data_IF_959058918423
#
_entry.id   IF_959058918423
#
_cell.length_a   1.000
_cell.length_b   1.000
_cell.length_c   1.000
_cell.angle_alpha   90.00
_cell.angle_beta   90.00
_cell.angle_gamma   90.00
#
_symmetry.space_group_name_H-M   'P 1'
#
loop_
_entity.id
_entity.type
_entity.pdbx_description
1 polymer ?
#
# COMPACT_ATOMS: atom_id res chain seq x y z
N UNK A 1 -22.78 -22.93 30.25
CA UNK A 1 -22.58 -21.23 30.22
C UNK A 1 -22.09 -21.27 28.82
N UNK A 2 -23.03 -20.55 27.74
CA UNK A 2 -22.96 -20.43 26.50
C UNK A 2 -22.28 -19.25 26.28
N UNK A 3 -20.87 -18.88 25.88
CA UNK A 3 -20.26 -17.85 25.15
C UNK A 3 -20.59 -17.78 23.94
N UNK A 4 -21.58 -16.20 24.56
CA UNK A 4 -21.65 -15.41 22.79
C UNK A 4 -20.04 -14.92 22.63
N UNK A 5 -19.97 -15.52 21.07
CA UNK A 5 -18.99 -14.90 20.24
C UNK A 5 -19.91 -13.76 19.35
N UNK A 6 -19.05 -12.66 20.06
CA UNK A 6 -19.27 -11.14 19.87
C UNK A 6 -19.02 -11.23 17.96
N UNK A 7 -19.69 -11.26 17.27
CA UNK A 7 -18.72 -11.20 15.54
C UNK A 7 -18.88 -9.69 15.53
N UNK A 8 -17.44 -9.13 15.43
CA UNK A 8 -16.87 -7.94 15.16
C UNK A 8 -16.91 -7.46 13.96
N UNK A 9 -17.62 -7.04 13.36
CA UNK A 9 -17.78 -6.83 11.72
C UNK A 9 -16.52 -5.66 11.43
N UNK A 10 -15.50 -6.37 10.92
CA UNK A 10 -14.91 -5.83 10.04
C UNK A 10 -15.40 -5.82 8.82
N UNK A 11 -15.76 -3.88 8.26
CA UNK A 11 -16.06 -3.80 7.05
C UNK A 11 -15.09 -3.93 5.91
N UNK A 12 -14.43 -4.82 5.79
CA UNK A 12 -13.59 -5.05 4.28
C UNK A 12 -14.45 -4.38 3.58
N UNK A 13 -13.88 -3.50 2.27
CA UNK A 13 -14.31 -2.75 1.15
C UNK A 13 -15.02 -4.12 0.34
N UNK A 14 -16.30 -4.01 0.42
CA UNK A 14 -17.14 -4.84 -0.41
C UNK A 14 -17.36 -4.59 -2.04
N UNK A 15 -16.09 -4.93 -2.60
CA UNK A 15 -16.20 -5.33 -4.29
C UNK A 15 -17.59 -5.88 -4.42
N UNK A 16 -18.66 -5.20 -4.50
CA UNK A 16 -19.74 -5.33 -5.23
C UNK A 16 -19.63 -5.45 -6.66
N UNK A 17 -19.13 -6.78 -7.40
CA UNK A 17 -19.41 -7.00 -8.03
C UNK A 17 -20.94 -7.68 -8.89
N UNK A 18 -21.81 -6.52 -8.40
CA UNK A 18 -23.34 -6.33 -8.57
C UNK A 18 -23.95 -6.42 -10.30
N UNK A 19 -23.61 -7.34 -10.55
CA UNK A 19 -24.88 -7.39 -11.87
C UNK A 19 -26.26 -7.09 -10.99
N UNK A 20 -26.76 -6.21 -10.48
CA UNK A 20 -28.14 -5.42 -10.12
C UNK A 20 -28.98 -4.15 -10.77
N UNK A 21 -30.02 -4.95 -11.07
CA UNK A 21 -30.61 -3.68 -11.71
C UNK A 21 -30.94 -2.38 -10.88
N UNK A 22 -29.91 -1.61 -10.90
CA UNK A 22 -29.78 -0.06 -9.99
C UNK A 22 -29.98 0.29 -11.41
N UNK A 23 -30.93 1.81 -10.88
CA UNK A 23 -31.13 2.29 -11.65
C UNK A 23 -30.14 3.46 -12.39
N UNK A 24 -30.17 3.55 -13.35
CA UNK A 24 -28.84 4.14 -14.59
C UNK A 24 -28.63 5.52 -13.52
N UNK A 25 -27.13 5.47 -13.69
CA UNK A 25 -26.74 6.92 -13.56
C UNK A 25 -27.10 8.19 -14.35
N UNK A 26 -27.01 9.12 -13.24
CA UNK A 26 -27.28 10.24 -13.73
C UNK A 26 -26.27 11.46 -14.09
N UNK A 27 -26.37 12.18 -14.81
CA UNK A 27 -25.15 13.31 -14.92
C UNK A 27 -26.21 14.85 -14.86
N UNK A 28 -25.75 15.56 -14.51
CA UNK A 28 -26.24 17.02 -14.43
C UNK A 28 -25.81 17.68 -15.96
N UNK A 29 -24.21 17.10 -16.40
CA UNK A 29 -23.86 16.86 -17.32
C UNK A 29 -23.36 15.79 -17.87
N UNK A 30 -23.63 15.58 -18.91
CA UNK A 30 -24.44 13.68 -19.73
C UNK A 30 -23.28 13.90 -21.07
N UNK A 31 -22.27 13.64 -20.95
CA UNK A 31 -21.61 13.28 -22.32
C UNK A 31 -21.53 11.91 -23.09
N UNK A 32 -22.12 12.05 -24.21
CA UNK A 32 -21.82 10.31 -24.75
C UNK A 32 -20.95 10.99 -26.72
N UNK A 33 -20.75 11.91 -26.81
CA UNK A 33 -19.77 12.32 -27.76
C UNK A 33 -18.54 13.45 -26.91
N UNK A 34 -17.89 13.76 -27.71
CA UNK A 34 -16.86 15.48 -26.90
C UNK A 34 -17.33 16.37 -26.92
N UNK A 35 -17.36 17.06 -25.16
CA UNK A 35 -17.21 18.13 -25.41
C UNK A 35 -16.70 18.59 -23.73
N UNK A 36 -17.20 20.12 -23.59
CA UNK A 36 -16.70 20.86 -22.27
C UNK A 36 -17.94 21.18 -21.78
N UNK A 37 -16.70 21.26 -19.92
CA UNK A 37 -16.92 21.71 -18.87
C UNK A 37 -15.81 22.81 -18.41
N UNK A 38 -16.75 23.52 -18.11
CA UNK A 38 -16.09 24.94 -17.57
C UNK A 38 -17.39 25.75 -16.15
N UNK A 39 -16.47 26.31 -15.78
CA UNK A 39 -17.52 27.18 -14.64
C UNK A 39 -18.27 26.12 -13.74
N UNK A 40 -19.41 26.62 -13.48
CA UNK A 40 -19.76 25.88 -12.12
C UNK A 40 -20.85 24.56 -12.51
N UNK A 41 -21.15 23.23 -11.95
CA UNK A 41 -21.46 21.94 -12.14
C UNK A 41 -21.77 21.79 -10.87
N UNK A 42 -23.56 21.81 -10.00
CA UNK A 42 -23.17 21.13 -8.74
C UNK A 42 -24.87 20.26 -9.11
N UNK A 43 -24.37 18.88 -8.62
CA UNK A 43 -25.36 17.91 -8.60
C UNK A 43 -26.23 17.99 -6.90
N UNK A 44 -27.09 17.82 -7.01
CA UNK A 44 -28.09 17.51 -5.52
C UNK A 44 -28.80 16.70 -4.64
N UNK A 45 -28.78 15.52 -5.85
CA UNK A 45 -29.42 14.00 -6.11
C UNK A 45 -28.84 13.35 -5.83
N UNK A 46 -29.78 11.97 -5.19
CA UNK A 46 -29.47 11.19 -4.67
C UNK A 46 -28.47 10.09 -5.60
N UNK A 47 -28.54 9.96 -6.67
CA UNK A 47 -28.07 9.23 -8.12
C UNK A 47 -28.00 9.95 -9.10
N UNK A 48 -27.20 11.13 -8.45
CA UNK A 48 -26.85 12.08 -9.71
C UNK A 48 -25.27 12.83 -9.70
N UNK A 49 -24.32 12.49 -10.38
CA UNK A 49 -23.11 13.16 -10.47
C UNK A 49 -23.07 14.38 -11.07
N UNK A 50 -22.10 15.15 -10.78
CA UNK A 50 -22.18 16.33 -11.79
C UNK A 50 -21.31 16.29 -13.06
N UNK A 51 -20.96 15.42 -13.18
CA UNK A 51 -20.05 15.30 -14.74
C UNK A 51 -20.67 13.72 -15.17
N UNK A 52 -21.26 12.77 -16.12
CA UNK A 52 -21.27 11.68 -16.60
C UNK A 52 -21.10 11.67 -17.68
N UNK A 53 -19.74 10.57 -18.08
CA UNK A 53 -19.43 10.50 -19.10
C UNK A 53 -19.86 8.95 -19.84
N UNK A 54 -20.28 8.63 -20.65
CA UNK A 54 -20.43 7.39 -21.23
C UNK A 54 -19.23 6.98 -22.66
N UNK A 55 -19.78 5.31 -22.92
CA UNK A 55 -19.47 4.96 -24.42
C UNK A 55 -19.72 6.11 -25.66
N UNK A 56 -18.46 6.73 -26.17
CA UNK A 56 -18.63 7.19 -27.06
C UNK A 56 -18.34 8.67 -26.53
N UNK A 57 -18.45 9.40 -25.46
CA UNK A 57 -18.17 10.60 -24.82
C UNK A 57 -16.80 10.75 -24.68
N UNK A 58 -16.20 12.46 -24.24
CA UNK A 58 -15.85 12.41 -23.66
C UNK A 58 -15.41 14.19 -23.25
N UNK A 59 -15.02 14.11 -22.51
CA UNK A 59 -15.10 15.39 -21.52
C UNK A 59 -13.27 16.37 -21.67
N UNK A 60 -13.59 17.87 -22.12
CA UNK A 60 -12.34 18.63 -21.32
C UNK A 60 -13.01 19.43 -20.33
N UNK A 61 -12.76 19.05 -19.09
CA UNK A 61 -12.88 19.88 -17.69
C UNK A 61 -11.97 20.85 -17.31
N UNK A 62 -12.06 21.77 -17.60
CA UNK A 62 -11.14 23.17 -17.61
C UNK A 62 -11.70 24.57 -16.93
N UNK A 63 -10.89 25.00 -15.64
CA UNK A 63 -11.39 26.11 -14.90
C UNK A 63 -12.53 25.74 -14.27
N UNK A 64 -12.93 24.74 -13.87
CA UNK A 64 -14.40 24.35 -13.23
C UNK A 64 -14.13 23.94 -11.60
N UNK A 65 -15.53 24.67 -11.50
CA UNK A 65 -15.83 24.15 -9.62
C UNK A 65 -16.74 23.18 -10.03
N UNK A 66 -16.43 21.79 -9.94
CA UNK A 66 -17.57 20.93 -9.66
C UNK A 66 -18.13 20.81 -7.94
N UNK A 67 -19.19 20.04 -7.86
CA UNK A 67 -19.51 20.08 -6.60
C UNK A 67 -20.70 18.89 -6.82
N UNK A 68 -20.77 17.83 -5.53
CA UNK A 68 -21.60 17.10 -5.51
C UNK A 68 -22.43 17.53 -4.01
N UNK A 69 -23.34 18.01 -4.02
CA UNK A 69 -23.81 18.26 -2.82
C UNK A 69 -25.36 17.28 -2.25
N UNK A 70 -25.15 16.74 -1.57
CA UNK A 70 -25.72 15.71 -0.96
C UNK A 70 -25.41 14.83 0.68
N UNK A 71 -26.05 15.12 1.40
CA UNK A 71 -26.10 15.18 2.49
C UNK A 71 -26.49 13.59 2.73
N UNK A 72 -27.14 12.99 2.22
CA UNK A 72 -27.59 11.53 2.31
C UNK A 72 -26.87 10.58 1.53
N UNK A 73 -26.74 9.54 2.43
CA UNK A 73 -25.96 8.23 1.67
C UNK A 73 -26.04 7.76 -0.08
N UNK A 74 -25.40 7.63 -0.73
CA UNK A 74 -25.38 7.54 -2.41
C UNK A 74 -26.78 6.35 -2.71
N UNK A 75 -27.03 6.45 -3.72
CA UNK A 75 -27.92 5.44 -3.70
C UNK A 75 -27.78 4.09 -4.59
N UNK A 76 -28.41 3.10 -5.13
CA UNK A 76 -28.17 2.29 -5.90
C UNK A 76 -26.83 2.54 -7.23
N UNK A 77 -26.99 3.34 -7.68
CA UNK A 77 -26.33 3.66 -8.49
C UNK A 77 -25.17 4.26 -8.11
N UNK A 78 -23.98 3.86 -8.93
CA UNK A 78 -22.66 4.75 -8.85
C UNK A 78 -22.89 5.97 -9.04
N UNK A 79 -22.43 7.00 -8.23
CA UNK A 79 -22.00 8.62 -8.44
C UNK A 79 -20.69 8.86 -7.94
N UNK A 80 -20.34 10.09 -8.35
CA UNK A 80 -19.42 10.68 -8.29
C UNK A 80 -19.29 11.63 -8.55
N UNK A 81 -18.46 12.85 -8.01
CA UNK A 81 -18.13 14.00 -8.50
C UNK A 81 -18.34 14.30 -10.46
N UNK A 82 -16.96 13.59 -10.82
CA UNK A 82 -17.33 12.85 -11.69
C UNK A 82 -16.95 11.38 -12.01
N UNK A 83 -17.98 11.21 -13.15
CA UNK A 83 -18.13 9.24 -13.26
C UNK A 83 -18.08 9.28 -14.64
N UNK A 84 -17.02 8.45 -15.08
CA UNK A 84 -17.26 7.74 -16.20
C UNK A 84 -17.41 6.23 -16.30
N UNK A 85 -18.69 5.63 -16.70
CA UNK A 85 -19.10 4.46 -17.31
C UNK A 85 -18.23 3.80 -18.46
N UNK A 86 -17.63 4.60 -19.19
CA UNK A 86 -16.38 4.59 -20.39
C UNK A 86 -15.92 5.67 -20.68
N UNK A 87 -15.20 5.81 -22.21
CA UNK A 87 -14.71 6.80 -22.46
C UNK A 87 -13.44 7.84 -21.60
N UNK A 88 -13.24 9.11 -22.26
CA UNK A 88 -12.13 10.01 -21.57
C UNK A 88 -12.71 11.12 -21.07
N UNK A 89 -11.89 11.46 -19.94
CA UNK A 89 -11.88 13.05 -19.86
C UNK A 89 -10.01 13.83 -19.06
N UNK A 90 -10.24 14.61 -19.83
CA UNK A 90 -9.25 15.25 -19.41
C UNK A 90 -9.45 16.58 -18.62
N UNK A 91 -8.99 16.49 -17.30
CA UNK A 91 -9.26 17.72 -15.94
C UNK A 91 -8.18 18.48 -15.91
N UNK A 92 -8.42 19.71 -15.65
CA UNK A 92 -7.24 20.76 -15.45
C UNK A 92 -7.98 22.02 -14.74
N UNK A 93 -6.85 22.45 -13.59
CA UNK A 93 -6.68 23.79 -13.12
C UNK A 93 -8.62 23.60 -12.73
N UNK A 94 -9.15 22.90 -11.82
CA UNK A 94 -11.04 22.74 -11.20
C UNK A 94 -10.56 22.59 -9.92
N UNK A 95 -11.56 22.58 -9.43
CA UNK A 95 -11.85 22.34 -7.73
C UNK A 95 -12.68 21.46 -7.84
N UNK A 96 -12.74 20.52 -7.26
CA UNK A 96 -13.69 19.02 -7.06
C UNK A 96 -14.39 18.66 -5.59
N UNK A 97 -15.54 19.14 -5.19
CA UNK A 97 -16.23 18.79 -3.87
C UNK A 97 -16.93 17.64 -3.74
N UNK A 98 -17.10 16.81 -3.08
CA UNK A 98 -18.06 15.55 -2.72
C UNK A 98 -18.46 15.86 -1.08
N UNK A 99 -19.29 16.43 -0.62
CA UNK A 99 -20.21 15.42 0.72
C UNK A 99 -20.65 14.21 0.95
N UNK A 100 -21.01 13.73 -0.36
CA UNK A 100 -21.91 12.81 -0.19
C UNK A 100 -21.12 11.20 0.36
N UNK A 101 -21.83 10.34 0.78
CA UNK A 101 -21.30 9.11 1.68
C UNK A 101 -21.58 8.51 0.61
N UNK A 102 -20.59 7.22 0.44
CA UNK A 102 -20.67 6.45 -0.88
C UNK A 102 -20.82 6.99 -2.49
N UNK A 103 -19.85 7.93 -2.70
CA UNK A 103 -19.54 8.58 -3.59
C UNK A 103 -18.38 9.26 -3.78
N UNK A 104 -17.34 8.43 -5.15
CA UNK A 104 -16.04 9.12 -5.33
C UNK A 104 -16.14 10.76 -5.59
N UNK A 105 -14.95 11.20 -5.31
CA UNK A 105 -14.71 12.34 -6.45
C UNK A 105 -14.37 11.94 -7.54
N UNK A 106 -13.65 10.83 -8.58
CA UNK A 106 -13.70 10.47 -9.70
C UNK A 106 -13.74 9.34 -9.83
N UNK A 107 -14.98 8.58 -10.28
CA UNK A 107 -14.62 7.46 -10.54
C UNK A 107 -14.60 6.94 -12.01
N UNK A 108 -13.48 6.13 -11.86
CA UNK A 108 -13.04 5.41 -13.41
C UNK A 108 -13.53 4.21 -13.45
N UNK A 109 -14.59 4.03 -14.60
CA UNK A 109 -14.94 2.76 -14.75
C UNK A 109 -14.14 1.77 -15.77
N UNK A 110 -14.74 1.00 -16.42
CA UNK A 110 -14.17 -0.16 -17.06
C UNK A 110 -14.34 0.66 -18.52
N UNK A 111 -12.89 -0.03 -18.84
CA UNK A 111 -12.31 1.00 -19.95
C UNK A 111 -11.99 2.55 -20.01
N UNK A 112 -12.44 3.22 -19.55
CA UNK A 112 -12.22 4.43 -18.96
C UNK A 112 -11.05 5.06 -18.61
N UNK A 113 -10.76 6.09 -19.18
CA UNK A 113 -9.34 7.09 -18.91
C UNK A 113 -9.43 8.41 -18.84
N UNK A 114 -8.89 8.57 -17.50
CA UNK A 114 -8.66 10.00 -17.26
C UNK A 114 -7.50 10.44 -16.81
N UNK A 115 -7.14 12.14 -17.25
CA UNK A 115 -6.02 12.54 -17.43
C UNK A 115 -5.94 14.03 -16.71
N UNK A 116 -5.79 14.01 -15.41
CA UNK A 116 -6.02 15.09 -14.68
C UNK A 116 -4.21 15.83 -14.11
N UNK A 117 -4.43 17.55 -14.57
CA UNK A 117 -3.73 18.13 -13.94
C UNK A 117 -4.20 19.34 -13.18
N UNK A 118 -3.38 19.60 -11.83
CA UNK A 118 -3.29 21.14 -11.39
C UNK A 118 -4.77 21.30 -10.73
N UNK A 119 -5.18 20.29 -10.05
CA UNK A 119 -6.79 20.26 -10.01
C UNK A 119 -6.39 19.87 -8.49
N UNK A 120 -7.36 20.59 -7.61
CA UNK A 120 -7.94 20.20 -5.75
C UNK A 120 -8.91 19.44 -6.38
N UNK A 121 -9.30 18.15 -5.22
CA UNK A 121 -10.46 17.04 -5.14
C UNK A 121 -10.18 17.02 -3.71
N UNK A 122 -11.70 17.04 -3.32
CA UNK A 122 -11.79 16.95 -1.81
C UNK A 122 -13.13 16.01 -1.58
N UNK A 123 -12.99 15.01 -1.05
CA UNK A 123 -14.35 14.03 -0.43
C UNK A 123 -14.91 14.51 1.35
N UNK A 124 -16.08 14.02 1.57
CA UNK A 124 -16.13 14.25 2.92
C UNK A 124 -17.34 13.59 3.71
N UNK A 125 -17.54 12.45 3.18
CA UNK A 125 -18.45 11.77 3.03
C UNK A 125 -17.91 10.20 3.28
N UNK A 126 -18.46 9.16 4.10
CA UNK A 126 -17.85 7.84 4.18
C UNK A 126 -18.13 7.11 3.43
N UNK A 127 -16.69 6.53 3.03
CA UNK A 127 -16.41 5.18 1.96
C UNK A 127 -16.71 6.22 0.69
N UNK A 128 -16.39 7.12 0.68
CA UNK A 128 -15.87 8.17 -0.62
C UNK A 128 -14.16 8.57 -0.81
N UNK A 129 -13.73 7.44 -1.79
CA UNK A 129 -12.72 8.00 -1.90
C UNK A 129 -12.17 9.03 -2.76
N UNK A 130 -11.01 9.94 -2.76
CA UNK A 130 -10.66 10.59 -3.40
C UNK A 130 -11.00 10.33 -5.15
N UNK A 131 -9.96 9.62 -5.63
CA UNK A 131 -10.43 8.97 -7.07
C UNK A 131 -9.92 7.07 -6.65
N UNK A 132 -10.83 6.79 -7.67
CA UNK A 132 -11.33 5.13 -7.43
C UNK A 132 -11.39 4.87 -9.33
N UNK A 133 -10.53 3.58 -9.75
CA UNK A 133 -10.60 3.14 -10.56
C UNK A 133 -11.25 1.63 -10.29
N UNK A 134 -11.84 0.97 -11.81
CA UNK A 134 -12.66 0.05 -11.27
C UNK A 134 -12.27 -1.01 -12.91
N UNK A 135 -12.04 -2.19 -12.74
CA UNK A 135 -11.95 -2.84 -14.20
C UNK A 135 -10.77 -2.57 -14.65
N UNK A 136 -10.49 -2.28 -15.99
CA UNK A 136 -9.43 -1.81 -16.25
C UNK A 136 -9.46 -0.19 -16.80
N UNK A 137 -9.92 0.57 -16.23
CA UNK A 137 -10.23 1.48 -15.70
C UNK A 137 -8.38 2.28 -15.53
N UNK A 138 -8.15 3.36 -16.20
CA UNK A 138 -6.65 4.14 -16.33
C UNK A 138 -7.07 5.74 -15.66
N UNK A 139 -5.78 5.92 -14.94
CA UNK A 139 -5.42 7.04 -14.37
C UNK A 139 -4.40 7.89 -14.62
N UNK A 140 -4.00 8.82 -15.52
CA UNK A 140 -2.60 9.57 -15.17
C UNK A 140 -2.73 11.10 -14.77
N UNK A 141 -1.74 11.55 -13.85
CA UNK A 141 -2.37 12.11 -13.03
C UNK A 141 -0.56 13.30 -12.86
N UNK A 142 -0.94 14.50 -12.93
CA UNK A 142 0.11 15.25 -12.17
C UNK A 142 -0.17 16.18 -11.65
N UNK A 143 0.53 16.45 -10.48
CA UNK A 143 0.49 17.85 -9.48
C UNK A 143 -0.60 18.38 -9.13
N UNK A 144 -1.37 17.22 -8.66
CA UNK A 144 -2.81 17.32 -7.98
C UNK A 144 -2.77 17.40 -6.78
N UNK A 145 -3.89 17.72 -5.84
CA UNK A 145 -4.11 17.69 -4.62
C UNK A 145 -5.25 17.45 -4.30
N UNK A 146 -5.23 16.36 -3.58
CA UNK A 146 -6.38 15.28 -2.94
C UNK A 146 -6.57 14.89 -1.90
N UNK A 147 -7.70 14.92 -1.34
CA UNK A 147 -8.13 15.46 0.21
C UNK A 147 -9.11 14.43 0.87
N UNK A 148 -9.29 13.82 1.06
CA UNK A 148 -10.50 12.64 1.59
C UNK A 148 -10.42 12.58 3.25
N UNK A 149 -11.50 13.19 4.05
CA UNK A 149 -11.97 13.01 5.61
C UNK A 149 -13.02 11.57 5.93
N UNK A 150 -13.65 11.33 5.04
CA UNK A 150 -14.68 10.69 5.74
C UNK A 150 -14.03 9.36 6.19
N UNK A 151 -14.51 8.39 6.42
CA UNK A 151 -13.75 7.31 7.48
C UNK A 151 -14.10 6.08 6.03
N UNK A 152 -13.41 5.04 6.11
CA UNK A 152 -13.29 3.90 4.59
C UNK A 152 -13.34 4.89 3.38
N UNK A 153 -12.28 5.71 3.79
CA UNK A 153 -12.70 6.58 2.22
C UNK A 153 -10.87 7.23 1.61
N UNK A 154 -10.19 6.36 0.99
CA UNK A 154 -8.59 6.24 0.46
C UNK A 154 -8.69 7.50 -0.52
N UNK A 155 -8.00 8.36 -0.81
CA UNK A 155 -7.33 9.12 -1.04
C UNK A 155 -7.26 8.99 -2.53
N UNK A 156 -6.87 7.54 -2.72
CA UNK A 156 -6.86 6.90 -4.01
C UNK A 156 -6.53 5.60 -4.17
N UNK A 157 -7.16 4.63 -4.63
CA UNK A 157 -8.50 3.47 -4.71
C UNK A 157 -7.65 2.99 -6.15
N UNK A 158 -6.91 2.14 -6.29
CA UNK A 158 -7.06 1.16 -7.29
C UNK A 158 -7.29 -0.29 -7.10
N UNK A 159 -8.73 -0.21 -8.25
CA UNK A 159 -9.18 -1.72 -8.45
C UNK A 159 -8.89 -2.68 -8.84
N UNK A 160 -8.71 -4.20 -9.06
CA UNK A 160 -8.57 -5.27 -9.63
C UNK A 160 -8.67 -4.63 -11.38
N UNK A 161 -7.60 -5.43 -11.83
CA UNK A 161 -7.17 -4.66 -13.57
C UNK A 161 -7.27 -3.34 -13.53
N UNK A 162 -7.15 -2.33 -12.90
CA UNK A 162 -7.28 -1.01 -12.70
C UNK A 162 -5.84 -0.47 -13.01
N UNK A 163 -5.65 0.90 -13.53
CA UNK A 163 -3.73 1.19 -13.04
C UNK A 163 -4.00 3.03 -12.93
N UNK A 164 -2.63 2.99 -12.58
CA UNK A 164 -2.70 4.33 -12.01
C UNK A 164 -1.23 4.95 -12.39
N UNK A 165 -0.94 6.16 -13.09
CA UNK A 165 0.50 6.53 -13.31
C UNK A 165 0.31 7.79 -12.84
N UNK A 166 1.08 8.64 -11.52
CA UNK A 166 1.25 10.07 -11.25
C UNK A 166 2.50 10.18 -11.17
N UNK A 167 2.75 11.42 -10.94
CA UNK A 167 4.01 12.36 -10.87
C UNK A 167 3.48 13.63 -10.11
N UNK A 168 4.30 13.90 -9.12
CA UNK A 168 3.85 14.98 -7.78
C UNK A 168 2.48 14.91 -7.60
N UNK A 169 2.42 15.83 -6.81
CA UNK A 169 1.02 16.06 -6.10
C UNK A 169 1.05 15.76 -4.49
N UNK A 170 0.20 16.07 -4.08
CA UNK A 170 -0.30 15.63 -2.62
C UNK A 170 -1.45 14.59 -2.34
N UNK A 171 -1.24 13.97 -2.20
CA UNK A 171 -2.41 12.94 -1.42
C UNK A 171 -2.69 12.66 -0.11
N UNK A 172 -3.57 12.70 0.40
CA UNK A 172 -4.37 12.62 2.44
C UNK A 172 -5.28 12.54 2.38
N UNK A 173 -5.45 11.15 3.27
CA UNK A 173 -6.64 10.88 3.88
C UNK A 173 -6.46 10.74 5.13
N UNK A 174 -7.99 11.63 5.75
CA UNK A 174 -7.65 12.03 7.64
C UNK A 174 -8.63 10.68 8.15
N UNK A 175 -9.18 10.36 7.65
CA UNK A 175 -10.46 9.25 8.03
C UNK A 175 -9.91 8.27 8.77
N UNK A 176 -10.89 7.48 9.73
CA UNK A 176 -10.66 6.44 10.19
C UNK A 176 -10.70 5.21 9.31
N UNK A 177 -9.53 3.85 8.92
CA UNK A 177 -9.57 3.15 7.86
C UNK A 177 -9.53 3.82 6.89
N UNK A 178 -9.11 4.99 6.62
CA UNK A 178 -8.84 5.49 4.60
C UNK A 178 -7.30 5.52 4.79
N UNK A 179 -6.77 5.04 4.30
CA UNK A 179 -5.48 4.52 3.70
C UNK A 179 -5.06 6.08 2.56
N UNK A 180 -4.30 6.52 2.29
CA UNK A 180 -3.47 7.62 1.25
C UNK A 180 -3.77 6.87 -0.04
N UNK A 181 -2.97 5.58 -0.36
CA UNK A 181 -3.36 4.47 -1.17
C UNK A 181 -4.18 2.95 -1.07
N UNK A 182 -5.10 2.45 -1.21
CA UNK A 182 -5.60 1.20 -1.30
C UNK A 182 -5.74 0.82 -2.94
N UNK A 183 -4.58 -0.66 -2.76
CA UNK A 183 -4.54 -1.13 -4.07
C UNK A 183 -4.72 -2.52 -4.53
N UNK A 184 -5.53 -3.37 -5.55
CA UNK A 184 -5.48 -4.16 -5.86
C UNK A 184 -5.11 -4.57 -7.55
N UNK A 185 -4.94 -3.27 -8.16
CA UNK A 185 -4.33 -3.43 -9.24
C UNK A 185 -3.39 -2.68 -9.33
N UNK A 186 -2.39 -1.65 -10.48
CA UNK A 186 -1.56 -1.42 -10.51
C UNK A 186 -1.00 0.18 -10.37
N UNK A 187 -0.13 0.53 -9.83
CA UNK A 187 0.23 1.86 -10.03
C UNK A 187 1.49 2.35 -9.70
N UNK A 188 1.96 3.26 -10.11
CA UNK A 188 3.14 3.76 -10.32
C UNK A 188 3.38 5.34 -10.01
N UNK A 189 4.18 5.78 -9.14
CA UNK A 189 4.08 6.97 -8.55
C UNK A 189 5.17 7.33 -8.41
N UNK A 190 4.93 8.65 -8.93
CA UNK A 190 6.67 9.10 -8.60
C UNK A 190 6.68 10.83 -8.06
N UNK A 191 7.38 11.11 -6.98
CA UNK A 191 7.93 12.65 -6.37
C UNK A 191 6.33 12.94 -5.74
N UNK A 192 5.82 12.11 -5.26
CA UNK A 192 4.41 12.52 -4.55
C UNK A 192 4.33 12.60 -3.08
N UNK A 193 3.44 13.07 -2.31
CA UNK A 193 3.29 12.92 -0.85
C UNK A 193 2.26 12.43 -0.41
N UNK A 194 1.90 11.22 0.03
CA UNK A 194 0.83 10.06 0.45
C UNK A 194 0.90 10.30 1.70
N UNK A 195 -0.09 10.54 2.49
CA UNK A 195 -0.17 10.82 4.34
C UNK A 195 -1.44 10.14 4.45
N UNK A 196 -1.33 9.21 5.03
CA UNK A 196 -2.80 8.84 6.30
C UNK A 196 -2.76 9.19 7.74
N UNK A 197 -3.64 10.12 8.09
CA UNK A 197 -3.74 10.71 9.36
C UNK A 197 -4.45 9.88 10.20
N UNK A 198 -5.20 8.92 10.19
CA UNK A 198 -5.48 7.69 11.26
C UNK A 198 -6.18 6.38 10.74
N UNK A 199 -5.06 6.05 9.63
CA UNK A 199 -4.94 4.62 9.16
C UNK A 199 -3.23 4.42 8.58
N UNK A 200 -3.23 3.27 7.64
CA UNK A 200 -1.91 2.83 7.28
C UNK A 200 -2.02 3.72 6.25
N UNK A 201 -1.21 4.27 5.31
CA UNK A 201 -0.48 4.69 4.43
C UNK A 201 -0.96 3.92 3.32
N UNK A 202 -0.92 2.89 3.19
CA UNK A 202 -1.10 2.08 1.86
C UNK A 202 -1.32 0.07 2.37
N UNK A 203 -2.23 0.24 1.68
CA UNK A 203 -2.90 -1.04 1.75
C UNK A 203 -2.93 -1.79 0.41
N UNK A 204 -2.15 -2.73 0.18
CA UNK A 204 -1.64 -3.87 -0.62
C UNK A 204 -2.98 -5.02 -0.53
N UNK A 205 -3.12 -5.57 -1.36
CA UNK A 205 -4.46 -6.69 -1.47
C UNK A 205 -3.88 -8.17 -2.89
N UNK A 206 -4.56 -8.84 -2.68
CA UNK A 206 -4.12 -9.73 -3.96
C UNK A 206 -4.00 -9.18 -5.14
N UNK A 207 -3.08 -9.25 -6.10
CA UNK A 207 -3.07 -8.19 -7.55
C UNK A 207 -2.78 -7.15 -7.70
N UNK A 208 -2.55 -6.69 -5.92
CA UNK A 208 -1.43 -5.28 -6.39
C UNK A 208 -0.19 -5.60 -7.02
N UNK A 209 0.11 -4.28 -7.56
CA UNK A 209 1.89 -3.94 -7.57
C UNK A 209 1.65 -2.50 -7.94
N UNK A 210 2.46 -2.06 -6.58
CA UNK A 210 2.73 -0.53 -6.61
C UNK A 210 3.73 -0.30 -6.23
N UNK A 211 4.26 0.24 -7.14
CA UNK A 211 5.81 1.01 -7.13
C UNK A 211 6.03 2.29 -6.93
N UNK A 212 6.11 3.16 -5.93
CA UNK A 212 7.13 4.17 -5.69
C UNK A 212 8.08 4.71 -5.68
N UNK A 213 8.19 5.90 -6.49
CA UNK A 213 9.74 6.60 -6.74
C UNK A 213 9.54 8.00 -5.87
N UNK A 214 10.68 8.36 -5.44
CA UNK A 214 10.76 9.74 -4.76
C UNK A 214 10.04 10.12 -4.19
N UNK A 215 8.75 8.94 -3.18
CA UNK A 215 7.74 9.93 -2.74
C UNK A 215 7.84 9.65 -1.60
N UNK A 216 7.77 10.81 -0.45
CA UNK A 216 7.26 10.59 0.84
C UNK A 216 5.90 10.26 1.29
N UNK A 217 5.93 8.84 2.16
CA UNK A 217 4.76 8.24 2.59
C UNK A 217 5.01 8.19 4.13
N UNK A 218 4.06 8.09 4.66
CA UNK A 218 3.68 8.52 6.09
C UNK A 218 2.16 7.68 6.71
N UNK A 219 2.34 6.88 7.51
CA UNK A 219 0.89 6.28 8.33
C UNK A 219 1.12 6.84 9.88
N UNK A 220 -0.41 6.52 9.87
CA UNK A 220 -0.85 6.83 11.64
C UNK A 220 -2.15 6.32 12.05
N UNK A 221 -1.78 5.19 11.67
CA UNK A 221 -2.68 4.18 12.10
C UNK A 221 -2.64 3.81 13.75
N UNK A 222 -3.98 4.11 14.19
CA UNK A 222 -4.03 3.89 15.98
C UNK A 222 -3.86 2.39 15.76
N UNK A 223 -4.00 1.88 16.84
CA UNK A 223 -4.08 0.42 17.67
C UNK A 223 -5.65 0.01 17.16
N UNK A 224 -5.45 -1.01 16.03
CA UNK A 224 -6.64 -1.59 16.34
C UNK A 224 -7.23 -2.55 17.46
N UNK A 225 -8.09 -2.60 17.65
CA UNK A 225 -8.95 -3.34 17.94
C UNK A 225 -8.14 -5.36 18.03
N UNK A 226 -8.37 -6.01 18.68
CA UNK A 226 -8.28 -7.48 18.42
C UNK A 226 -7.03 -7.99 17.60
N UNK A 227 -7.01 -8.81 17.45
CA UNK A 227 -5.57 -9.26 16.33
C UNK A 227 -5.06 -8.94 15.05
N UNK A 228 -5.38 -7.67 15.01
CA UNK A 228 -5.16 -6.52 13.68
C UNK A 228 -3.69 -6.11 14.50
N UNK A 229 -2.93 -5.95 14.06
CA UNK A 229 -1.60 -4.89 14.10
C UNK A 229 -1.70 -3.54 13.45
N UNK A 230 -1.62 -2.63 14.12
CA UNK A 230 -1.22 -1.20 13.24
C UNK A 230 0.23 -1.19 12.16
N UNK A 231 0.27 -0.99 11.44
CA UNK A 231 1.62 -0.21 10.39
C UNK A 231 1.27 0.98 9.41
N UNK A 232 2.39 1.66 9.24
CA UNK A 232 2.62 2.44 7.93
C UNK A 232 1.73 1.84 6.32
N UNK A 233 2.58 0.22 6.24
CA UNK A 233 2.19 -0.55 5.30
C UNK A 233 1.54 -2.16 5.39
N UNK A 234 0.25 -2.08 4.83
CA UNK A 234 -0.33 -3.45 4.97
C UNK A 234 -0.19 -4.38 4.01
N UNK A 235 0.02 -5.35 3.45
CA UNK A 235 0.02 -6.35 2.63
C UNK A 235 -0.79 -7.66 2.58
N UNK A 236 -1.61 -7.60 2.51
CA UNK A 236 -2.69 -8.60 2.52
C UNK A 236 -3.39 -9.48 2.08
N UNK A 237 -3.59 -10.69 2.23
CA UNK A 237 -5.02 -11.60 1.13
C UNK A 237 -6.48 -10.75 1.20
N UNK A 238 -6.67 -10.29 0.36
CA UNK A 238 -7.76 -10.12 0.02
C UNK A 238 -9.47 -11.18 0.73
N UNK A 239 -10.38 -10.88 1.20
CA UNK A 239 -11.26 -11.50 1.90
C UNK A 239 -11.50 -12.64 0.94
N UNK A 240 -11.94 -12.48 -0.12
CA UNK A 240 -12.45 -13.11 -1.50
C UNK A 240 -11.62 -13.36 -2.06
N UNK A 241 -10.21 -14.39 -1.70
CA UNK A 241 -9.64 -14.12 -2.72
C UNK A 241 -9.38 -15.50 -3.11
N UNK A 242 -9.02 -15.90 -4.35
CA UNK A 242 -8.50 -17.03 -4.68
C UNK A 242 -7.24 -17.89 -4.67
N UNK A 243 -7.61 -19.26 -4.43
CA UNK A 243 -6.80 -19.94 -3.74
C UNK A 243 -4.68 -19.81 -4.65
N UNK A 244 -4.93 -19.12 -6.31
CA UNK A 244 -3.44 -18.84 -7.18
C UNK A 244 -3.85 -17.15 -7.15
N UNK A 245 -4.27 -16.52 -6.30
CA UNK A 245 -4.44 -15.17 -6.33
C UNK A 245 -2.90 -14.83 -6.69
N UNK A 246 -2.52 -13.75 -7.34
CA UNK A 246 -1.26 -13.25 -7.62
C UNK A 246 -0.79 -12.29 -6.52
N UNK A 247 0.64 -12.73 -5.80
CA UNK A 247 1.16 -12.03 -4.54
C UNK A 247 0.88 -10.41 -4.76
N UNK A 248 0.14 -9.77 -3.50
CA UNK A 248 1.09 -8.08 -3.67
C UNK A 248 2.61 -7.75 -3.48
N UNK A 249 2.99 -6.92 -4.33
CA UNK A 249 4.31 -6.44 -4.60
C UNK A 249 4.47 -4.86 -4.50
N UNK A 250 5.25 -4.69 -3.77
CA UNK A 250 5.63 -3.20 -3.40
C UNK A 250 7.01 -2.92 -3.72
N UNK A 251 7.27 -1.81 -4.74
CA UNK A 251 8.48 -1.76 -4.35
C UNK A 251 8.46 0.06 -4.10
N UNK A 252 9.35 0.36 -3.30
CA UNK A 252 9.75 1.64 -2.80
C UNK A 252 11.37 2.48 -3.25
N UNK A 253 11.87 2.70 -4.28
CA UNK A 253 12.75 3.68 -4.46
C UNK A 253 12.85 4.81 -3.98
N UNK A 254 13.97 5.76 -3.66
CA UNK A 254 14.43 7.10 -3.20
C UNK A 254 13.06 7.23 -2.43
N UNK A 255 13.09 8.36 -1.87
CA UNK A 255 12.49 8.79 -0.84
C UNK A 255 11.72 8.77 0.87
N UNK A 256 10.71 8.48 1.44
CA UNK A 256 10.57 8.45 2.65
C UNK A 256 9.58 7.14 3.21
N UNK A 257 9.67 6.88 3.71
CA UNK A 257 8.20 5.95 4.82
C UNK A 257 8.39 5.62 5.98
N UNK A 258 7.42 6.13 6.07
CA UNK A 258 7.11 6.81 8.32
C UNK A 258 6.39 5.84 8.10
N UNK A 259 6.59 5.10 9.59
CA UNK A 259 5.42 4.74 10.58
C UNK A 259 5.11 5.55 12.28
N UNK A 260 4.16 6.77 11.96
CA UNK A 260 4.14 7.32 13.25
C UNK A 260 4.22 6.49 14.03
N UNK A 261 3.12 5.67 14.21
CA UNK A 261 2.77 4.32 15.20
C UNK A 261 2.90 2.51 14.48
N UNK A 262 3.18 1.86 15.39
CA UNK A 262 3.38 0.77 15.43
C UNK A 262 4.17 -0.06 14.02
N UNK A 263 4.03 -1.00 13.21
CA UNK A 263 5.27 -1.25 12.35
C UNK A 263 5.10 -0.69 11.27
N UNK A 264 6.41 -0.84 10.33
CA UNK A 264 6.94 -0.24 9.23
C UNK A 264 5.67 -1.19 7.98
N UNK A 265 6.50 -2.38 8.04
CA UNK A 265 5.12 -3.04 7.30
C UNK A 265 4.37 -3.94 7.52
N UNK A 266 3.39 -4.64 7.67
CA UNK A 266 2.81 -5.79 8.30
C UNK A 266 2.29 -6.61 7.06
N UNK A 267 2.37 -7.60 7.42
CA UNK A 267 1.79 -8.92 6.29
C UNK A 267 1.51 -9.79 6.68
N UNK A 268 -0.01 -9.42 6.32
CA UNK A 268 -0.98 -11.14 6.89
C UNK A 268 -1.52 -11.15 6.11
N UNK A 269 -1.56 -12.73 6.51
CA UNK A 269 -2.07 -13.67 5.45
C UNK A 269 -1.40 -14.12 3.88
N UNK A 270 -0.91 -13.27 3.59
CA UNK A 270 -0.64 -13.01 2.00
C UNK A 270 0.83 -14.01 1.76
N UNK A 271 1.15 -14.17 0.79
CA UNK A 271 2.17 -14.13 -0.09
C UNK A 271 2.66 -12.73 -0.69
N UNK A 272 3.74 -12.11 -0.11
CA UNK A 272 4.19 -10.91 -0.65
C UNK A 272 5.44 -10.37 -0.93
N UNK A 273 5.80 -9.22 -1.88
CA UNK A 273 7.13 -9.13 -1.86
C UNK A 273 7.16 -7.48 -1.93
N UNK A 274 8.46 -7.23 -1.14
CA UNK A 274 8.20 -5.83 -0.93
C UNK A 274 9.99 -5.68 -1.44
N UNK A 275 10.39 -4.46 -2.51
CA UNK A 275 11.46 -4.25 -2.53
C UNK A 275 11.96 -2.89 -1.99
N UNK A 276 12.81 -2.59 -1.43
CA UNK A 276 13.08 -0.99 -0.76
C UNK A 276 14.59 -0.73 -1.29
N UNK A 277 15.38 0.32 -2.43
CA UNK A 277 16.05 0.61 -2.55
C UNK A 277 16.54 2.46 -2.56
N UNK A 278 17.13 2.38 -1.58
CA UNK A 278 17.69 3.81 -1.26
C UNK A 278 16.68 4.49 -0.84
N UNK A 279 15.61 4.15 0.33
CA UNK A 279 14.35 4.50 1.03
C UNK A 279 15.18 4.87 2.28
N UNK A 280 14.63 6.49 2.87
CA UNK A 280 14.66 6.30 4.23
C UNK A 280 13.22 5.93 5.29
N UNK A 281 14.04 4.45 5.87
CA UNK A 281 12.93 3.88 6.53
C UNK A 281 12.84 4.64 8.01
N UNK A 282 12.01 4.52 8.46
CA UNK A 282 11.68 5.20 9.74
C UNK A 282 10.32 4.60 10.64
N UNK A 283 11.00 4.07 11.55
CA UNK A 283 9.58 3.37 12.83
C UNK A 283 10.20 3.61 13.67
N UNK A 284 9.76 3.33 14.94
CA UNK A 284 9.99 3.74 16.26
C UNK A 284 9.67 2.29 16.40
N UNK A 285 11.47 1.98 16.92
CA UNK A 285 11.42 0.71 17.20
C UNK A 285 10.68 0.23 18.98
N UNK A 286 10.52 1.23 19.47
CA UNK A 286 9.74 0.94 20.91
C UNK A 286 8.35 0.52 20.92
N UNK A 287 7.63 1.04 19.91
CA UNK A 287 6.22 1.02 19.49
C UNK A 287 5.58 -0.09 18.33
N UNK A 288 6.98 -0.49 17.68
CA UNK A 288 6.61 -1.25 16.10
C UNK A 288 7.68 -2.02 15.79
N UNK A 289 7.93 -3.10 14.26
CA UNK A 289 8.64 -3.68 14.00
C UNK A 289 9.00 -2.98 12.94
N UNK A 290 9.95 -3.42 11.84
CA UNK A 290 10.22 -2.87 10.41
C UNK A 290 9.67 -3.79 10.19
N UNK A 291 9.46 -5.29 10.19
CA UNK A 291 9.13 -5.73 9.38
C UNK A 291 8.10 -6.75 10.44
N UNK A 292 6.65 -7.41 10.50
CA UNK A 292 5.84 -8.15 10.77
C UNK A 292 5.42 -8.99 9.79
N UNK A 293 5.62 -10.17 10.04
CA UNK A 293 4.58 -11.45 8.92
C UNK A 293 4.16 -12.39 10.01
N UNK A 294 2.54 -12.45 9.85
CA UNK A 294 1.69 -13.17 10.61
C UNK A 294 0.54 -14.01 9.84
N UNK A 295 -0.11 -14.90 10.59
CA UNK A 295 -1.22 -15.58 10.18
C UNK A 295 -0.92 -16.32 8.91
N UNK A 296 0.43 -17.16 8.84
CA UNK A 296 0.63 -17.97 7.69
C UNK A 296 1.23 -17.15 6.57
N UNK A 297 1.37 -15.76 6.88
CA UNK A 297 2.12 -15.03 5.53
C UNK A 297 3.73 -15.91 4.58
N UNK A 298 3.94 -15.26 3.64
CA UNK A 298 5.10 -15.68 2.98
C UNK A 298 5.67 -14.69 2.35
N UNK A 299 6.26 -13.88 2.93
CA UNK A 299 7.32 -12.65 2.53
C UNK A 299 8.47 -13.15 2.00
N UNK A 300 8.47 -11.80 0.87
CA UNK A 300 10.25 -11.39 0.56
C UNK A 300 10.18 -9.79 1.28
N UNK A 301 11.60 -9.61 1.48
CA UNK A 301 11.66 -8.17 1.71
C UNK A 301 13.19 -8.45 0.75
N UNK A 302 13.64 -7.33 -0.11
CA UNK A 302 14.76 -7.36 -0.83
C UNK A 302 15.07 -5.62 -0.50
N UNK A 303 16.54 -5.75 0.26
CA UNK A 303 16.91 -4.35 0.51
C UNK A 303 18.34 -3.92 -0.21
N UNK A 304 18.37 -2.76 -0.73
CA UNK A 304 19.59 -2.33 -1.29
C UNK A 304 20.10 -1.34 -1.57
N UNK A 305 20.91 -1.19 -0.86
CA UNK A 305 21.87 0.55 -0.24
C UNK A 305 21.39 1.05 0.95
N UNK A 306 20.48 0.45 1.73
CA UNK A 306 19.20 0.52 2.69
C UNK A 306 19.99 0.56 3.97
N UNK A 307 19.88 1.86 5.04
CA UNK A 307 20.06 2.06 5.92
C UNK A 307 18.27 1.62 7.00
N UNK A 308 18.78 0.19 7.36
CA UNK A 308 17.38 -0.01 8.11
C UNK A 308 18.00 -0.41 9.49
N UNK A 309 17.12 -0.08 10.68
CA UNK A 309 16.74 0.12 11.82
C UNK A 309 15.66 -0.82 12.39
N UNK A 310 15.14 -1.60 13.10
CA UNK A 310 13.96 -2.48 14.09
C UNK A 310 14.24 -3.94 13.72
N UNK A 311 13.01 -4.31 14.60
CA UNK A 311 13.05 -5.60 14.70
C UNK A 311 12.73 -6.44 13.31
N UNK A 312 13.10 -7.47 13.10
CA UNK A 312 12.05 -8.30 12.07
C UNK A 312 11.32 -9.83 12.69
N UNK A 313 10.29 -9.95 12.27
CA UNK A 313 9.17 -10.53 13.19
C UNK A 313 8.73 -11.24 12.81
N UNK A 314 8.65 -12.97 12.92
CA UNK A 314 7.78 -13.94 12.51
C UNK A 314 6.80 -14.40 13.23
N UNK A 315 5.39 -14.37 13.74
CA UNK A 315 4.63 -14.82 14.45
C UNK A 315 4.29 -16.28 13.90
N UNK A 316 3.68 -17.36 14.61
CA UNK A 316 2.90 -18.06 14.30
C UNK A 316 3.69 -19.37 13.53
N UNK A 317 2.78 -19.73 12.32
CA UNK A 317 3.43 -20.06 11.01
C UNK A 317 3.86 -19.14 9.79
N UNK A 318 3.75 -18.30 9.91
CA UNK A 318 4.50 -17.18 8.99
C UNK A 318 6.06 -17.26 8.81
N UNK A 319 6.42 -16.97 7.51
CA UNK A 319 7.66 -16.98 7.01
C UNK A 319 8.21 -15.70 6.04
N UNK A 320 9.59 -15.14 6.33
CA UNK A 320 10.01 -14.14 5.42
C UNK A 320 11.30 -14.43 5.06
N UNK A 321 11.45 -14.32 3.75
CA UNK A 321 13.18 -14.40 3.08
C UNK A 321 13.43 -13.03 3.14
N UNK A 322 14.47 -12.47 4.12
CA UNK A 322 15.02 -10.90 4.06
C UNK A 322 16.12 -10.69 3.02
N UNK A 323 16.39 -10.07 2.51
CA UNK A 323 17.80 -9.86 1.63
C UNK A 323 18.85 -8.63 1.56
N UNK A 324 19.61 -8.75 2.20
CA UNK A 324 20.52 -7.71 2.28
C UNK A 324 21.56 -7.21 1.27
N UNK A 325 21.41 -6.57 0.19
CA UNK A 325 22.29 -6.24 -1.28
C UNK A 325 22.93 -4.69 -1.28
N UNK A 326 24.14 -4.69 -1.61
CA UNK A 326 24.73 -3.73 -2.47
C UNK A 326 24.67 -2.57 -1.14
N UNK A 327 25.25 -3.13 -0.52
CA UNK A 327 25.93 -1.97 1.13
C UNK A 327 25.19 -1.95 1.82
N UNK A 328 23.87 -2.68 1.85
CA UNK A 328 22.43 -2.95 3.00
C UNK A 328 23.04 -2.92 4.79
N UNK A 329 23.12 -1.88 5.54
CA UNK A 329 23.34 -2.46 6.81
C UNK A 329 21.90 -2.18 7.27
N UNK A 330 21.98 -3.33 8.14
CA UNK A 330 20.42 -3.59 8.94
C UNK A 330 21.15 -3.51 10.71
N UNK A 331 20.57 -2.97 11.22
CA UNK A 331 20.61 -2.71 12.76
C UNK A 331 19.51 -2.98 13.72
N UNK A 332 19.58 -3.91 14.48
CA UNK A 332 18.50 -4.82 14.67
C UNK A 332 18.57 -6.89 15.72
N UNK A 333 17.17 -7.24 15.87
CA UNK A 333 17.24 -8.26 16.12
C UNK A 333 16.47 -9.26 15.41
N UNK A 334 16.37 -10.35 14.83
CA UNK A 334 15.35 -11.34 14.52
C UNK A 334 14.77 -12.12 15.61
N UNK A 335 13.30 -12.13 15.75
CA UNK A 335 12.37 -12.55 16.68
C UNK A 335 11.76 -13.68 15.86
N UNK A 336 11.16 -14.68 16.14
CA UNK A 336 10.37 -15.75 16.18
C UNK A 336 9.49 -16.05 17.18
N UNK A 337 8.10 -16.00 17.05
CA UNK A 337 7.20 -16.53 17.85
C UNK A 337 6.48 -17.11 17.53
N UNK A 338 6.56 -18.83 18.33
CA UNK A 338 5.83 -20.25 17.62
C UNK A 338 4.37 -19.73 17.78
N UNK A 339 3.38 -20.28 17.01
CA UNK A 339 1.86 -20.19 17.34
C UNK A 339 1.69 -21.15 18.26
N UNK A 340 0.55 -20.87 19.01
CA UNK A 340 -0.24 -22.11 20.06
C UNK A 340 -0.02 -23.55 19.16
N UNK A 341 1.00 -24.35 20.36
CA UNK A 341 1.01 -25.72 19.71
C UNK A 341 1.58 -26.04 18.96
N UNK A 342 3.09 -25.32 18.43
CA UNK A 342 3.14 -25.61 17.59
C UNK A 342 5.07 -25.78 17.85
N UNK A 343 5.75 -26.31 17.95
CA UNK A 343 7.34 -26.40 18.49
C UNK A 343 8.00 -25.52 17.40
N UNK A 344 8.17 -25.28 16.54
CA UNK A 344 8.77 -24.73 15.15
C UNK A 344 7.88 -24.06 14.58
N UNK A 345 8.05 -22.62 14.40
CA UNK A 345 7.68 -21.87 13.57
C UNK A 345 8.50 -21.56 12.04
N UNK A 346 7.87 -21.48 11.36
CA UNK A 346 8.51 -21.56 9.75
C UNK A 346 9.75 -20.23 9.67
N UNK A 347 9.42 -19.14 10.54
CA UNK A 347 10.56 -18.17 10.30
C UNK A 347 11.13 -17.20 9.42
N UNK A 348 12.18 -16.32 9.96
CA UNK A 348 12.73 -15.67 8.85
C UNK A 348 13.99 -16.82 8.21
N UNK A 349 14.31 -16.38 6.83
CA UNK A 349 15.66 -16.73 6.47
C UNK A 349 16.38 -15.50 6.12
N UNK A 350 17.33 -15.25 6.69
CA UNK A 350 18.41 -14.03 6.12
C UNK A 350 19.28 -13.96 5.43
N UNK A 351 19.32 -13.57 4.23
CA UNK A 351 20.48 -13.37 3.27
C UNK A 351 21.36 -12.41 3.33
N UNK A 352 22.64 -12.33 3.38
CA UNK A 352 23.49 -11.21 3.39
C UNK A 352 24.67 -11.52 2.29
N UNK A 353 24.43 -10.47 1.23
CA UNK A 353 26.09 -10.65 0.19
C UNK A 353 27.69 -10.02 0.80
N UNK A 354 28.15 -10.44 0.33
CA UNK A 354 30.00 -9.77 0.48
C UNK A 354 29.74 -8.33 0.72
N UNK A 355 28.76 -7.65 0.48
CA UNK A 355 29.10 -6.31 0.88
C UNK A 355 28.56 -5.39 2.26
N UNK A 356 27.48 -6.30 2.01
CA UNK A 356 26.09 -6.07 3.89
C UNK A 356 26.83 -6.39 4.74
N UNK A 357 25.59 -5.85 6.31
CA UNK A 357 26.10 -5.98 7.54
C UNK A 357 24.78 -6.03 7.92
N UNK A 358 25.24 -7.28 9.09
CA UNK A 358 23.85 -7.35 10.47
C UNK A 358 24.59 -6.49 11.36
N UNK A 359 24.36 -5.94 11.75
CA UNK A 359 24.65 -4.91 13.17
C UNK A 359 23.69 -5.78 14.40
N UNK A 360 24.00 -6.53 14.91
CA UNK A 360 23.10 -7.45 16.08
C UNK A 360 22.88 -6.53 17.08
N UNK A 361 21.90 -5.81 17.47
CA UNK A 361 22.04 -5.39 18.72
C UNK A 361 20.92 -6.34 20.01
N UNK A 362 20.15 -7.14 19.96
CA UNK A 362 19.53 -8.15 20.86
C UNK A 362 20.01 -9.61 20.17
N UNK A 363 19.63 -10.65 21.10
CA UNK A 363 20.02 -11.81 21.04
C UNK A 363 18.60 -12.69 19.82
N UNK A 364 19.18 -13.09 18.83
CA UNK A 364 18.44 -13.48 17.31
C UNK A 364 18.11 -15.04 17.57
N UNK A 365 16.88 -14.97 17.11
CA UNK A 365 16.26 -16.23 16.86
C UNK A 365 15.63 -16.20 15.42
N UNK A 366 16.27 -17.13 14.41
CA UNK A 366 15.75 -17.24 12.92
C UNK A 366 15.97 -18.49 12.18
N UNK A 367 14.93 -18.65 11.10
CA UNK A 367 15.31 -20.03 10.71
C UNK A 367 16.73 -20.46 9.66
N UNK A 368 16.65 -19.77 9.08
CA UNK A 368 17.73 -20.05 8.48
C UNK A 368 18.90 -18.39 8.34
N UNK A 369 20.41 -19.00 8.35
CA UNK A 369 20.91 -17.42 7.91
C UNK A 369 22.67 -18.16 6.63
N UNK A 370 22.29 -17.54 5.83
CA UNK A 370 22.88 -17.30 4.23
C UNK A 370 24.18 -16.02 4.48
N UNK A 371 25.02 -15.80 4.75
CA UNK A 371 26.16 -14.88 5.09
C UNK A 371 27.24 -14.53 4.20
N UNK A 372 27.66 -14.10 3.05
CA UNK A 372 28.95 -13.67 2.59
C UNK A 372 29.31 -12.56 3.30
N UNK A 373 28.52 -11.51 3.79
CA UNK A 373 28.64 -10.65 4.47
C UNK A 373 29.06 -10.41 5.96
N UNK A 374 29.03 -9.12 6.82
CA UNK A 374 29.54 -9.52 8.12
C UNK A 374 28.37 -9.71 9.26
N UNK A 375 28.45 -9.92 10.11
CA UNK A 375 27.66 -10.19 11.38
C UNK A 375 27.86 -10.02 12.64
N UNK A 376 28.17 -8.78 13.00
CA UNK A 376 28.18 -7.65 14.78
C UNK A 376 27.54 -7.29 15.10
N UNK A 377 28.28 -7.09 16.65
CA UNK A 377 27.62 -5.97 17.39
C UNK A 377 27.52 -4.82 17.16
N UNK A 378 27.04 -3.67 17.91
CA UNK A 378 27.50 -2.54 17.63
C UNK A 378 28.62 -2.08 18.08
N UNK A 379 29.26 -3.05 18.76
CA UNK A 379 30.60 -2.51 19.06
C UNK A 379 32.06 -3.15 18.26
N UNK A 380 31.16 -3.75 17.30
CA UNK A 380 32.01 -4.22 16.20
C UNK A 380 32.59 -5.45 16.10
N UNK A 381 32.20 -6.36 17.42
CA UNK A 381 32.52 -7.76 17.96
C UNK A 381 31.73 -8.54 17.11
N UNK A 382 32.73 -9.68 17.16
CA UNK A 382 31.64 -10.72 16.20
C UNK A 382 30.60 -11.42 17.38
N UNK A 383 29.40 -11.83 16.39
CA UNK A 383 28.46 -12.47 17.62
C UNK A 383 28.83 -13.95 17.18
N UNK A 384 28.44 -14.85 18.23
CA UNK A 384 28.24 -15.92 18.20
C UNK A 384 26.89 -16.78 17.46
N UNK A 385 27.29 -17.58 16.49
CA UNK A 385 26.17 -17.99 15.83
C UNK A 385 25.97 -19.89 16.22
N UNK A 386 25.36 -20.24 16.33
CA UNK A 386 24.58 -21.33 16.50
C UNK A 386 23.63 -22.04 16.59
N UNK A 387 23.55 -23.30 16.14
CA UNK A 387 22.00 -24.04 16.14
C UNK A 387 21.06 -23.72 17.66
N UNK A 388 20.04 -24.28 17.35
CA UNK A 388 19.42 -24.65 18.20
C UNK A 388 20.07 -25.84 19.54
N UNK A 389 20.28 -26.88 18.63
CA UNK A 389 21.12 -27.82 19.36
C UNK A 389 22.08 -27.43 20.18
N UNK A 390 22.67 -26.14 20.35
CA UNK A 390 23.24 -25.72 20.91
C UNK A 390 24.93 -26.29 19.84
N UNK A 391 25.29 -26.49 18.90
CA UNK A 391 26.09 -26.85 18.59
C UNK A 391 26.21 -25.11 17.70
N UNK A 392 28.29 -24.63 17.73
CA UNK A 392 28.58 -23.64 17.64
C UNK A 392 28.90 -23.84 15.95
N UNK A 393 28.78 -22.58 15.29
CA UNK A 393 28.90 -22.12 13.78
C UNK A 393 30.26 -21.23 13.89
N UNK A 394 29.71 -20.21 14.68
CA UNK A 394 30.90 -19.23 14.77
C UNK A 394 30.97 -19.05 15.97
N UNK A 395 32.30 -18.87 16.88
CA UNK A 395 32.14 -18.09 18.28
C UNK A 395 32.43 -17.07 18.07
N UNK A 396 31.66 -15.98 19.09
CA UNK A 396 32.23 -14.09 18.96
C UNK A 396 32.34 -14.26 20.15
N UNK A 397 33.00 -12.60 20.53
CA UNK A 397 32.65 -12.29 21.64
C UNK A 397 31.76 -10.97 22.30
N UNK A 398 31.36 -10.92 21.26
CA UNK A 398 29.62 -10.55 21.67
C UNK A 398 29.14 -10.90 22.92
N UNK A 399 28.48 -10.00 23.28
CA UNK A 399 27.42 -10.48 24.72
C UNK A 399 26.26 -11.06 23.67
N UNK A 400 25.74 -10.50 22.59
CA UNK A 400 24.78 -11.28 21.91
C UNK A 400 24.64 -12.62 20.93
N UNK A 401 23.52 -13.61 20.99
CA UNK A 401 23.71 -14.33 20.67
C UNK A 401 22.74 -14.81 19.41
N UNK A 402 23.16 -15.00 18.21
CA UNK A 402 22.31 -15.68 17.44
C UNK A 402 21.93 -17.22 17.02
N UNK A 403 20.72 -17.38 16.97
CA UNK A 403 20.63 -19.00 16.83
C UNK A 403 19.53 -19.51 16.26
N UNK A 404 20.24 -20.06 15.07
CA UNK A 404 19.99 -20.73 13.78
C UNK A 404 18.92 -21.97 14.14
N UNK A 405 17.21 -22.12 13.90
CA UNK A 405 16.95 -23.08 14.08
C UNK A 405 17.11 -24.61 12.79
N UNK A 406 17.11 -23.78 11.93
CA UNK A 406 17.54 -24.71 10.68
C UNK A 406 18.88 -24.56 10.01
N UNK A 407 19.09 -24.02 8.71
CA UNK A 407 20.37 -24.03 7.80
C UNK A 407 21.05 -22.34 7.99
N UNK A 408 23.06 -23.46 8.23
CA UNK A 408 23.31 -21.91 8.01
C UNK A 408 24.77 -22.14 7.24
N UNK A 409 24.55 -21.34 6.24
CA UNK A 409 25.64 -21.33 5.19
C UNK A 409 26.76 -20.11 4.86
N UNK A 410 27.90 -19.75 4.76
CA UNK A 410 28.98 -18.78 4.23
C UNK A 410 28.29 -18.73 2.52
N UNK A 411 27.33 -19.03 2.01
CA UNK A 411 27.08 -18.62 1.15
C UNK A 411 25.95 -18.08 0.73
N UNK A 412 25.54 -17.13 0.12
CA UNK A 412 24.37 -16.95 -0.61
C UNK A 412 23.52 -17.01 -1.67
N UNK A 413 22.48 -17.02 -1.99
CA UNK A 413 21.93 -17.48 -3.38
C UNK A 413 21.14 -15.89 -3.56
N UNK A 414 21.11 -15.35 -3.94
CA UNK A 414 20.12 -14.21 -5.08
C UNK A 414 19.67 -14.59 -6.24
N UNK A 415 19.48 -15.47 -6.61
CA UNK A 415 18.55 -15.82 -7.87
C UNK A 415 17.03 -15.71 -7.51
N UNK A 416 16.34 -14.69 -8.57
CA UNK A 416 15.40 -14.43 -8.58
C UNK A 416 14.72 -13.65 -7.11
N UNK A 417 15.56 -12.93 -6.99
CA UNK A 417 15.29 -11.94 -5.19
C UNK A 417 14.43 -10.81 -6.41
N UNK A 418 13.71 -9.91 -6.12
CA UNK A 418 12.79 -8.91 -6.73
C UNK A 418 14.07 -7.25 -7.10
N UNK A 419 14.06 -7.07 -7.39
CA UNK A 419 14.84 -6.27 -8.02
C UNK A 419 13.82 -4.47 -8.65
N UNK A 420 14.75 -3.46 -8.11
CA UNK A 420 13.85 -2.16 -8.87
C UNK A 420 14.22 -2.00 -9.82
N UNK A 421 13.33 -1.12 -10.50
CA UNK A 421 13.10 -0.50 -11.95
C UNK A 421 12.94 1.12 -11.96
N UNK A 422 13.60 1.52 -12.78
CA UNK A 422 13.20 3.23 -12.60
C UNK A 422 11.91 3.69 -13.33
N UNK A 423 11.47 4.82 -12.80
CA UNK A 423 9.83 5.32 -13.00
C UNK A 423 10.14 5.61 -13.99
N UNK A 424 11.17 6.23 -14.55
CA UNK A 424 11.05 6.41 -17.09
C UNK A 424 10.32 5.16 -17.27
N UNK A 425 10.79 4.01 -16.76
CA UNK A 425 9.94 2.95 -17.78
C UNK A 425 8.23 3.04 -17.73
N UNK A 426 7.77 3.25 -16.99
CA UNK A 426 6.17 3.58 -16.42
C UNK A 426 5.73 5.04 -16.67
N UNK A 427 6.80 5.89 -17.22
CA UNK A 427 6.57 7.28 -16.88
C UNK A 427 5.58 7.51 -18.33
N UNK A 428 4.56 7.87 -17.66
CA UNK A 428 3.50 8.94 -19.12
C UNK A 428 3.73 10.43 -19.08
N UNK A 429 4.13 10.84 -20.59
CA UNK A 429 4.68 11.97 -21.11
C UNK A 429 3.54 12.94 -20.79
N UNK A 430 3.27 13.64 -20.11
CA UNK A 430 2.10 14.85 -19.82
C UNK A 430 1.70 15.62 -20.86
N UNK A 431 0.37 15.36 -21.61
CA UNK A 431 -0.21 15.92 -22.60
C UNK A 431 -0.19 17.08 -22.79
N UNK A 432 0.12 17.61 -24.62
CA UNK A 432 -0.09 19.36 -24.79
C UNK A 432 -1.33 19.88 -24.29
N UNK A 433 -2.25 18.93 -23.89
CA UNK A 433 -3.89 19.39 -23.49
C UNK A 433 -4.06 19.27 -21.74
N UNK A 434 -2.59 19.52 -21.34
CA UNK A 434 -2.22 19.48 -20.06
C UNK A 434 -1.49 20.78 -19.53
N UNK A 435 -1.12 21.04 -20.28
CA UNK A 435 0.21 21.83 -20.25
C UNK A 435 -0.54 23.31 -19.92
#
# INVERSE_FOLDING_TARGET
>A
MRRKAMAVCLLGAVLLAGCGSGGSAKGVKTFTEPGTVNGEVTSAKRNESAVLIKAGGAALINNAELSRKYAGKAGKADTAVVLLEAGKAVIKNSNLTSDAAGSAGILIGDTAEVEIADTALSTAGEQSPGIETRGSGALYAWDNMIGTTGNDSAALSVGKDGSMTLSGGTFTATGEHAPAVSASGKGWINAATLTAGNAEALTLEDGAQLSLYDCHVSGNMPEPGGNQKNAAVILRRAENSEANATAPQLLLSGGTLRAQRGNLFYVDAADASIVVKNVTLAVDVSQGNLLLASNGAKSSLSAYGEMMEGHLVSEEDASAAVYLRDVTKFTGDIQLTPGPGKAEAPGIALYIDGTSIWVVNGNSTLRALYTEGLVKDDKGLDVTIQGQDGTVYRKGKSAYTVTVTGEYKTSADFRGVGTADEFSAHAAERPESLR
#
